data_IF_558912545667
#
_entry.id   IF_558912545667
#
_cell.length_a   1.000
_cell.length_b   1.000
_cell.length_c   1.000
_cell.angle_alpha   90.00
_cell.angle_beta   90.00
_cell.angle_gamma   90.00
#
_symmetry.space_group_name_H-M   'P 1'
#
loop_
_entity.id
_entity.type
_entity.pdbx_description
1 polymer ?
#
# COMPACT_ATOMS: atom_id res chain seq x y z
N UNK A 1 14.91 8.29 0.42
CA UNK A 1 13.69 7.82 0.83
C UNK A 1 14.15 6.54 1.22
N UNK A 2 13.11 6.35 2.71
CA UNK A 2 13.56 4.68 2.95
C UNK A 2 12.99 3.53 2.73
N UNK A 3 13.70 2.84 2.81
CA UNK A 3 13.16 1.41 1.92
C UNK A 3 12.01 0.51 3.42
N UNK A 4 11.10 0.26 2.98
CA UNK A 4 9.98 -0.38 3.74
C UNK A 4 10.02 -1.67 3.12
N UNK A 5 10.25 -3.08 4.57
CA UNK A 5 9.94 -4.42 4.38
C UNK A 5 8.67 -4.63 5.02
N UNK A 6 8.22 -5.66 4.35
CA UNK A 6 7.04 -6.13 4.98
C UNK A 6 7.59 -7.65 5.61
N UNK A 7 6.70 -7.51 6.67
CA UNK A 7 7.37 -8.67 7.91
C UNK A 7 5.72 -9.23 7.75
N UNK A 8 4.89 -10.70 7.60
CA UNK A 8 3.98 -11.83 7.27
C UNK A 8 3.52 -11.33 8.93
N UNK A 9 4.10 -11.66 9.99
CA UNK A 9 3.91 -11.71 10.91
C UNK A 9 4.67 -11.33 12.29
N UNK A 10 4.49 -10.28 12.79
CA UNK A 10 5.75 -9.75 14.08
C UNK A 10 4.80 -8.66 15.48
N UNK A 11 5.41 -8.46 16.36
CA UNK A 11 4.82 -7.32 17.31
C UNK A 11 5.92 -6.60 17.16
N UNK A 12 5.85 -5.84 18.15
CA UNK A 12 7.14 -4.48 18.67
C UNK A 12 7.89 -5.51 19.49
N UNK A 13 7.49 -6.03 20.45
CA UNK A 13 8.48 -6.42 21.33
C UNK A 13 9.42 -7.84 20.44
N UNK A 14 8.68 -8.22 19.38
CA UNK A 14 9.30 -9.22 18.81
C UNK A 14 10.48 -9.14 17.70
N UNK A 15 10.12 -8.28 17.26
CA UNK A 15 10.80 -7.13 15.51
C UNK A 15 12.05 -6.10 16.88
N UNK A 16 11.74 -5.70 17.59
CA UNK A 16 12.67 -4.85 18.18
C UNK A 16 13.36 -5.31 19.03
N UNK A 17 12.97 -6.64 19.61
CA UNK A 17 14.34 -7.23 20.26
C UNK A 17 15.80 -7.32 19.80
N UNK A 18 16.60 -6.56 20.90
CA UNK A 18 18.17 -6.34 20.84
C UNK A 18 18.39 -4.67 20.95
N UNK A 19 17.37 -3.97 19.86
CA UNK A 19 17.02 -2.63 19.45
C UNK A 19 17.62 -2.02 20.62
N UNK A 20 17.31 -2.01 22.13
CA UNK A 20 17.63 -1.32 23.31
C UNK A 20 19.47 -1.12 23.37
N UNK A 21 20.38 -1.71 22.20
CA UNK A 21 21.45 -1.56 22.50
C UNK A 21 22.28 -0.25 21.02
N UNK A 22 20.84 0.26 20.52
CA UNK A 22 21.36 1.39 19.57
C UNK A 22 21.11 2.78 19.47
N UNK A 23 20.44 2.73 20.56
CA UNK A 23 19.56 4.15 20.61
C UNK A 23 18.65 4.28 21.69
N UNK A 24 18.49 5.10 22.59
CA UNK A 24 16.85 5.59 23.25
C UNK A 24 16.08 5.68 21.75
N UNK A 25 14.77 4.57 22.65
CA UNK A 25 13.65 4.35 22.07
C UNK A 25 12.10 4.70 22.37
N UNK A 26 11.34 5.11 21.17
CA UNK A 26 10.36 5.65 21.88
C UNK A 26 9.18 4.69 20.79
N UNK A 27 7.89 4.52 21.80
CA UNK A 27 7.00 4.12 21.32
C UNK A 27 5.81 4.90 21.11
N UNK A 28 5.21 5.08 20.15
CA UNK A 28 3.93 5.86 20.28
C UNK A 28 2.47 5.27 19.22
N UNK A 29 1.55 5.72 19.18
CA UNK A 29 0.09 5.66 18.27
C UNK A 29 0.03 6.30 17.86
N UNK A 30 -0.22 6.18 16.34
CA UNK A 30 -0.96 6.97 15.48
C UNK A 30 -2.31 6.63 14.99
N UNK A 31 -3.04 7.79 15.30
CA UNK A 31 -5.10 7.34 15.42
C UNK A 31 -5.20 8.16 14.11
N UNK A 32 -5.63 7.20 12.65
CA UNK A 32 -5.51 7.97 11.87
C UNK A 32 -7.08 7.60 11.23
N UNK A 33 -8.41 8.64 10.13
CA UNK A 33 -8.69 8.08 9.38
C UNK A 33 -8.69 6.91 8.87
N UNK A 34 -9.21 5.95 8.67
CA UNK A 34 -9.21 4.31 7.39
C UNK A 34 -9.05 4.79 6.37
N UNK A 35 -9.08 5.85 5.59
CA UNK A 35 -8.95 6.68 4.24
C UNK A 35 -7.77 6.49 3.93
N UNK A 36 -6.71 7.13 5.24
CA UNK A 36 -5.54 7.48 5.02
C UNK A 36 -4.46 6.12 5.51
N UNK A 37 -4.94 5.20 5.63
CA UNK A 37 -4.64 3.72 6.08
C UNK A 37 -3.47 3.29 4.83
N UNK A 38 -3.25 3.97 3.53
CA UNK A 38 -2.43 3.74 2.39
C UNK A 38 -1.26 4.42 2.29
N UNK A 39 -1.88 5.79 2.63
CA UNK A 39 -0.57 6.44 3.72
C UNK A 39 0.01 6.33 4.13
N UNK A 40 -0.29 6.18 5.29
CA UNK A 40 0.11 5.32 6.66
C UNK A 40 1.12 4.62 6.42
N UNK A 41 0.49 3.09 5.76
CA UNK A 41 1.52 2.14 5.72
C UNK A 41 2.60 2.27 4.90
N UNK A 42 3.04 3.58 3.86
CA UNK A 42 3.72 4.03 2.88
C UNK A 42 4.51 4.71 3.60
N UNK A 43 4.18 5.59 4.71
CA UNK A 43 4.99 6.82 5.51
C UNK A 43 6.25 6.78 6.03
N UNK A 44 6.51 4.81 6.05
CA UNK A 44 7.73 4.57 6.18
C UNK A 44 9.18 4.93 4.90
N UNK A 45 8.16 5.23 3.75
CA UNK A 45 9.13 5.43 2.53
C UNK A 45 9.47 6.95 2.49
N UNK A 46 8.92 7.44 2.86
CA UNK A 46 8.72 9.28 2.79
C UNK A 46 9.50 9.92 4.00
N UNK A 47 10.08 9.10 4.47
CA UNK A 47 10.61 9.41 5.65
C UNK A 47 12.62 8.84 5.36
N UNK A 48 13.55 10.11 5.94
CA UNK A 48 14.61 9.21 6.26
C UNK A 48 15.01 9.19 7.79
N UNK A 49 15.68 7.88 8.33
CA UNK A 49 15.66 7.51 9.50
C UNK A 49 16.83 7.05 9.98
N UNK A 50 18.12 7.63 10.27
CA UNK A 50 19.02 7.07 10.67
C UNK A 50 18.72 5.48 11.41
N UNK A 51 17.77 5.45 12.48
CA UNK A 51 17.77 3.90 12.93
C UNK A 51 16.74 3.23 12.15
N UNK A 52 16.52 1.96 12.43
CA UNK A 52 15.21 1.43 12.04
C UNK A 52 13.87 1.46 12.85
N UNK A 53 13.12 1.95 12.66
CA UNK A 53 11.78 1.87 12.81
C UNK A 53 11.08 0.84 12.38
N UNK A 54 9.91 0.35 13.25
CA UNK A 54 8.72 -0.99 13.42
C UNK A 54 7.72 -0.38 13.41
N UNK A 55 6.55 -0.17 12.48
CA UNK A 55 4.95 0.04 13.17
C UNK A 55 3.98 -1.35 12.44
N UNK A 56 3.05 -1.75 13.46
CA UNK A 56 1.96 -2.68 13.37
C UNK A 56 0.75 -1.71 13.54
N UNK A 57 -0.11 -2.29 12.67
CA UNK A 57 -1.44 -1.71 12.67
C UNK A 57 -1.92 -2.80 13.09
N UNK A 58 -3.18 -2.32 13.81
CA UNK A 58 -4.73 -3.02 14.88
C UNK A 58 -5.74 -2.38 13.89
N UNK A 59 -6.20 -3.15 14.13
CA UNK A 59 -7.93 -3.71 13.74
C UNK A 59 -8.90 -4.56 14.73
N UNK A 60 -9.66 -3.34 15.47
CA UNK A 60 -10.28 -4.05 16.42
C UNK A 60 -11.40 -5.04 15.86
N UNK A 61 -11.78 -6.02 16.87
CA UNK A 61 -12.73 -7.33 15.85
C UNK A 61 -13.27 -7.48 17.30
N UNK A 62 -12.92 -7.91 18.33
CA UNK A 62 -14.07 -8.86 19.48
C UNK A 62 -14.39 -7.45 20.48
N UNK A 63 -13.47 -6.53 20.71
CA UNK A 63 -13.53 -5.11 21.17
C UNK A 63 -14.44 -4.15 20.90
N UNK A 64 -15.29 -4.45 19.86
CA UNK A 64 -15.74 -3.31 18.77
C UNK A 64 -17.07 -2.80 19.47
N UNK A 65 -17.69 -3.46 20.00
CA UNK A 65 -19.04 -3.17 21.16
C UNK A 65 -18.72 -1.91 22.07
N UNK A 66 -17.67 -2.26 23.08
CA UNK A 66 -16.78 -1.59 23.69
C UNK A 66 -16.30 -0.04 23.38
N UNK A 67 -15.74 -0.08 22.28
CA UNK A 67 -15.24 0.84 21.39
C UNK A 67 -16.26 2.17 20.95
N UNK A 68 -16.90 1.48 20.39
CA UNK A 68 -18.41 2.33 19.97
C UNK A 68 -19.10 3.04 21.36
N UNK A 69 -19.50 1.73 22.41
CA UNK A 69 -19.89 2.42 23.46
C UNK A 69 -19.16 3.92 23.90
N UNK A 70 -17.87 4.10 23.81
CA UNK A 70 -16.82 4.74 23.64
C UNK A 70 -17.30 6.25 22.68
N UNK A 71 -17.47 5.85 21.96
CA UNK A 71 -17.82 6.65 20.57
C UNK A 71 -16.69 6.93 19.66
N UNK A 72 -15.57 5.69 19.69
CA UNK A 72 -14.63 5.37 18.69
C UNK A 72 -15.46 4.54 17.74
N UNK A 73 -15.61 4.94 16.55
CA UNK A 73 -15.92 4.59 15.34
C UNK A 73 -14.61 3.55 14.64
N UNK A 74 -14.58 2.17 15.16
CA UNK A 74 -13.42 1.47 14.86
C UNK A 74 -13.39 1.52 13.21
N UNK A 75 -14.75 1.55 12.31
CA UNK A 75 -14.61 1.36 10.95
C UNK A 75 -14.42 2.32 10.22
N UNK A 76 -14.27 3.51 10.87
CA UNK A 76 -13.31 4.95 9.80
C UNK A 76 -12.27 4.99 10.66
N UNK A 77 -11.75 4.54 11.52
CA UNK A 77 -10.37 4.75 12.44
C UNK A 77 -9.58 3.57 12.00
N UNK A 78 -8.13 4.00 11.86
CA UNK A 78 -6.96 3.00 11.54
C UNK A 78 -5.59 3.24 13.15
N UNK A 79 -5.79 2.47 13.58
CA UNK A 79 -4.96 2.05 14.92
C UNK A 79 -3.50 1.49 14.33
N UNK A 80 -2.09 2.25 14.84
CA UNK A 80 -1.04 2.15 14.67
C UNK A 80 0.08 2.42 15.41
N UNK A 81 0.40 1.37 15.88
CA UNK A 81 1.46 1.56 17.01
C UNK A 81 3.15 1.50 16.14
N UNK A 82 3.94 2.01 16.76
CA UNK A 82 5.67 2.58 15.83
C UNK A 82 6.10 2.20 16.68
N UNK A 83 7.29 1.60 16.94
CA UNK A 83 8.79 2.29 17.67
C UNK A 83 9.61 3.06 17.15
N UNK A 84 9.82 3.74 17.29
CA UNK A 84 11.31 4.71 16.35
C UNK A 84 12.45 5.42 17.54
N UNK A 85 13.41 4.86 17.03
CA UNK A 85 14.74 5.85 17.85
C UNK A 85 14.25 7.54 18.20
N UNK A 86 14.16 7.57 19.02
CA UNK A 86 13.83 8.99 19.73
C UNK A 86 14.86 10.05 19.37
N UNK A 87 15.81 9.99 18.55
CA UNK A 87 16.27 11.02 17.85
C UNK A 87 15.70 11.30 16.22
N UNK A 88 15.24 9.98 15.74
CA UNK A 88 14.72 10.03 14.47
C UNK A 88 13.23 10.25 14.82
N UNK A 89 12.54 10.44 15.91
CA UNK A 89 10.95 10.64 16.00
C UNK A 89 10.48 12.42 15.58
N UNK A 90 11.23 12.99 15.37
CA UNK A 90 11.36 14.51 15.06
C UNK A 90 11.00 14.36 13.38
N UNK A 91 11.72 13.68 12.88
CA UNK A 91 11.85 13.03 11.13
C UNK A 91 10.92 12.05 10.67
N UNK A 92 10.57 11.52 11.53
CA UNK A 92 9.22 10.64 11.59
C UNK A 92 7.76 11.51 11.73
N UNK A 93 8.26 12.61 12.43
CA UNK A 93 6.40 12.85 12.87
C UNK A 93 6.38 14.11 11.50
N UNK A 94 7.36 14.64 11.48
CA UNK A 94 7.29 16.20 10.55
C UNK A 94 6.38 16.41 9.71
N UNK A 95 6.52 14.87 8.79
CA UNK A 95 5.94 15.08 7.13
C UNK A 95 3.88 15.42 7.80
N UNK A 96 3.81 14.22 8.68
CA UNK A 96 2.25 14.14 9.64
C UNK A 96 1.84 15.31 10.11
N UNK A 97 3.07 16.17 11.17
CA UNK A 97 2.53 17.88 11.40
C UNK A 97 2.24 18.51 10.66
N UNK A 98 3.50 18.67 9.53
CA UNK A 98 2.82 19.14 8.20
C UNK A 98 1.67 19.03 7.65
N UNK A 99 0.42 18.07 7.99
CA UNK A 99 -0.89 17.46 7.74
C UNK A 99 -1.50 17.81 8.45
N UNK A 100 -1.08 18.56 9.84
CA UNK A 100 -2.11 19.18 10.85
C UNK A 100 -2.42 18.05 11.85
N UNK A 101 -1.07 16.75 11.82
CA UNK A 101 -1.79 15.98 12.76
C UNK A 101 -1.42 16.64 14.16
N UNK A 102 -2.20 15.92 14.93
CA UNK A 102 -2.38 16.62 16.49
C UNK A 102 -1.21 15.58 18.05
N UNK A 103 -0.57 16.09 18.75
CA UNK A 103 0.05 15.09 19.46
C UNK A 103 -0.97 15.08 20.62
N UNK A 104 -1.56 14.00 21.22
CA UNK A 104 -1.87 14.08 22.58
C UNK A 104 -1.41 12.87 23.27
N UNK A 105 -2.41 12.38 24.66
CA UNK A 105 -1.96 11.22 25.20
C UNK A 105 -3.44 10.77 25.13
N UNK A 106 -3.37 9.40 25.37
CA UNK A 106 -4.48 7.92 25.47
C UNK A 106 -3.99 6.83 26.64
N UNK A 107 -4.50 6.48 26.79
CA UNK A 107 -4.89 5.22 27.98
C UNK A 107 -5.37 3.99 27.27
N UNK A 108 -4.51 2.78 27.08
CA UNK A 108 -4.68 1.72 26.56
C UNK A 108 -5.15 1.07 27.92
N UNK A 109 -6.23 0.20 27.71
CA UNK A 109 -7.02 -0.42 28.80
C UNK A 109 -7.64 -2.19 28.46
N UNK A 110 -7.20 -2.86 29.33
CA UNK A 110 -7.94 -4.48 28.68
C UNK A 110 -9.35 -4.20 28.29
N UNK A 111 -9.55 -4.18 27.28
CA UNK A 111 -11.24 -4.66 26.85
C UNK A 111 -11.50 -5.84 27.45
N UNK A 112 -13.20 -6.03 27.53
CA UNK A 112 -13.37 -6.75 28.38
C UNK A 112 -12.93 -8.51 27.83
N UNK A 113 -12.74 -9.17 29.12
CA UNK A 113 -12.26 -10.63 28.29
C UNK A 113 -10.95 -10.74 27.97
N UNK A 114 -10.23 -9.63 28.09
CA UNK A 114 -8.71 -9.54 27.73
C UNK A 114 -8.08 -9.09 29.71
N UNK A 115 -6.73 -9.45 29.70
CA UNK A 115 -5.75 -9.40 30.81
C UNK A 115 -4.07 -8.94 30.19
N UNK A 116 -4.17 -7.54 30.42
CA UNK A 116 -3.23 -6.60 30.53
C UNK A 116 -2.97 -5.49 30.96
N UNK A 117 -1.81 -4.81 31.55
CA UNK A 117 -1.66 -3.73 32.85
C UNK A 117 -2.09 -2.31 31.93
N UNK A 118 -2.55 -1.71 32.24
CA UNK A 118 -3.01 -0.13 31.53
C UNK A 118 -1.88 0.64 30.99
N UNK A 119 -1.89 1.19 29.59
CA UNK A 119 -0.40 1.90 29.81
C UNK A 119 -0.50 3.02 29.02
N UNK A 120 -0.23 4.01 29.12
CA UNK A 120 -0.17 5.25 29.09
C UNK A 120 0.58 5.83 27.80
N UNK A 121 -0.27 6.11 26.45
CA UNK A 121 0.92 5.98 25.24
C UNK A 121 0.86 7.94 24.82
N UNK A 122 1.99 8.15 24.27
CA UNK A 122 1.97 9.26 23.58
C UNK A 122 1.04 9.20 21.92
N UNK A 123 0.08 9.65 21.76
CA UNK A 123 -0.62 9.41 20.17
C UNK A 123 -0.64 10.41 19.23
N UNK A 124 -0.44 10.59 18.05
CA UNK A 124 -0.56 11.66 17.70
C UNK A 124 -1.90 10.74 16.68
N UNK A 125 -2.34 11.88 16.48
CA UNK A 125 -3.78 11.87 15.70
C UNK A 125 -4.72 13.06 14.47
N UNK A 126 -4.80 12.24 13.28
CA UNK A 126 -5.08 12.91 12.25
C UNK A 126 -6.56 13.99 12.71
N UNK A 127 -6.09 15.64 12.22
CA UNK A 127 -6.84 16.52 12.34
C UNK A 127 -8.52 16.22 12.54
N UNK A 128 -8.94 15.29 11.59
CA UNK A 128 -10.60 14.83 11.78
C UNK A 128 -11.05 13.63 12.90
N UNK A 129 -10.14 13.44 13.33
CA UNK A 129 -10.18 12.56 14.32
C UNK A 129 -10.02 13.00 15.54
N UNK A 130 -11.40 12.95 16.43
CA UNK A 130 -11.32 12.95 17.75
C UNK A 130 -10.50 11.84 18.73
N UNK A 131 -9.21 12.46 19.52
CA UNK A 131 -8.70 11.76 20.61
C UNK A 131 -9.82 11.15 21.64
N UNK A 132 -9.57 9.69 21.83
CA UNK A 132 -10.57 9.52 22.84
C UNK A 132 -9.32 9.56 24.15
N UNK A 133 -10.10 9.71 25.71
CA UNK A 133 -8.84 9.13 26.55
C UNK A 133 -8.68 8.03 27.10
N UNK A 134 -9.44 7.33 26.64
CA UNK A 134 -9.24 5.40 27.14
C UNK A 134 -9.63 5.11 25.90
N UNK A 135 -8.90 3.84 25.22
CA UNK A 135 -8.63 3.07 23.78
C UNK A 135 -8.75 1.46 24.72
N UNK A 136 -9.62 0.59 24.64
CA UNK A 136 -9.76 -0.83 24.83
C UNK A 136 -9.49 -1.84 23.79
N UNK A 137 -8.78 -2.51 24.15
CA UNK A 137 -8.06 -3.36 23.19
C UNK A 137 -7.48 -4.77 23.62
N UNK A 138 -7.42 -5.75 23.13
CA UNK A 138 -7.87 -7.12 23.34
C UNK A 138 -6.24 -7.70 24.00
N UNK A 139 -5.24 -6.94 23.37
CA UNK A 139 -4.17 -7.07 23.88
C UNK A 139 -2.97 -6.33 23.94
N UNK A 140 -2.14 -6.39 24.07
CA UNK A 140 -1.50 -5.55 24.98
C UNK A 140 -0.37 -4.67 23.46
N UNK A 141 -0.57 -3.41 22.81
CA UNK A 141 0.25 -2.68 22.03
C UNK A 141 1.85 -3.46 21.81
N UNK A 142 2.73 -3.37 22.61
CA UNK A 142 3.93 -4.08 22.12
C UNK A 142 3.60 -5.90 21.64
N UNK A 143 3.01 -6.39 22.30
CA UNK A 143 2.57 -8.17 21.99
C UNK A 143 1.46 -8.32 20.87
N UNK A 144 0.86 -6.90 20.23
CA UNK A 144 0.31 -7.54 19.10
C UNK A 144 1.18 -8.10 18.16
N UNK A 145 0.41 -9.79 17.68
CA UNK A 145 1.25 -10.12 16.35
C UNK A 145 0.44 -9.87 15.08
N UNK A 146 0.76 -9.14 14.35
CA UNK A 146 -0.07 -8.97 13.17
C UNK A 146 1.48 -8.66 11.71
N UNK A 147 0.87 -8.27 10.80
CA UNK A 147 1.54 -8.01 9.80
C UNK A 147 2.45 -6.70 9.85
N UNK A 148 3.53 -6.25 9.90
CA UNK A 148 4.18 -5.59 10.24
C UNK A 148 5.24 -4.67 9.35
N UNK A 149 5.43 -3.87 9.22
CA UNK A 149 5.93 -2.81 8.50
C UNK A 149 7.71 -2.07 8.61
N UNK A 150 8.74 -2.64 8.76
CA UNK A 150 10.24 -2.53 9.01
C UNK A 150 11.02 -1.17 8.10
N UNK A 151 11.05 0.21 8.01
CA UNK A 151 11.59 0.94 7.65
C UNK A 151 12.76 0.80 8.31
N UNK A 152 14.00 1.03 7.14
CA UNK A 152 15.03 0.92 7.14
C UNK A 152 15.60 1.86 7.11
N UNK A 153 16.73 2.30 7.64
CA UNK A 153 17.71 3.57 7.31
C UNK A 153 17.92 4.24 5.73
N UNK A 154 17.94 5.36 6.07
CA UNK A 154 17.71 5.96 4.37
C UNK A 154 18.94 7.26 4.87
N UNK A 155 19.40 7.60 3.88
CA UNK A 155 20.09 8.93 2.97
C UNK A 155 19.53 10.15 3.82
N UNK A 156 20.17 10.38 4.55
CA UNK A 156 19.64 11.93 5.19
C UNK A 156 20.06 12.99 4.77
N UNK A 157 19.53 13.55 3.88
CA UNK A 157 19.99 14.84 2.68
C UNK A 157 19.66 15.98 4.11
N UNK A 158 20.59 16.47 4.65
CA UNK A 158 21.06 17.56 5.43
C UNK A 158 20.18 19.10 5.13
N UNK A 159 19.87 19.08 4.14
CA UNK A 159 19.29 20.28 3.47
C UNK A 159 18.21 20.10 2.53
N UNK A 160 17.16 19.84 3.19
CA UNK A 160 16.07 20.09 2.23
C UNK A 160 15.12 21.34 2.48
N UNK A 161 15.51 22.10 1.51
CA UNK A 161 14.76 23.55 1.93
C UNK A 161 13.35 23.16 1.42
N UNK A 162 12.35 24.18 2.51
CA UNK A 162 10.86 23.96 2.41
C UNK A 162 10.18 23.33 1.04
N UNK A 163 10.95 24.30 -0.36
CA UNK A 163 11.00 23.60 -1.86
C UNK A 163 10.44 22.42 -1.97
N UNK A 164 11.39 21.38 -1.30
CA UNK A 164 11.51 19.66 -1.88
C UNK A 164 10.47 19.44 -1.45
N UNK A 165 9.83 19.43 0.12
CA UNK A 165 8.72 19.00 1.06
C UNK A 165 7.94 19.48 0.26
N UNK A 166 7.68 20.59 0.11
CA UNK A 166 6.57 21.04 -0.91
C UNK A 166 6.08 20.03 -2.15
N UNK A 167 7.44 19.99 -3.44
CA UNK A 167 7.35 18.89 -4.64
C UNK A 167 7.21 17.63 -4.23
N UNK A 168 7.80 17.11 -2.97
CA UNK A 168 7.23 15.64 -2.19
C UNK A 168 5.59 15.05 -1.80
N UNK A 169 5.17 16.50 -1.08
CA UNK A 169 4.09 16.55 -0.99
C UNK A 169 2.89 16.63 -1.88
N UNK A 170 3.41 17.41 -3.17
CA UNK A 170 2.54 17.80 -4.10
C UNK A 170 2.63 16.15 -5.28
N UNK A 171 3.79 15.86 -5.03
CA UNK A 171 3.49 14.35 -5.80
C UNK A 171 2.53 13.29 -4.70
N UNK A 172 2.48 13.16 -3.74
CA UNK A 172 1.48 12.63 -2.94
C UNK A 172 0.18 13.14 -3.54
N UNK A 173 -0.59 14.48 -3.44
CA UNK A 173 -1.86 15.03 -3.91
C UNK A 173 -1.72 14.38 -5.35
N UNK A 174 -1.36 14.31 -6.27
CA UNK A 174 -1.60 13.70 -7.52
C UNK A 174 -1.65 12.16 -7.35
N UNK A 175 -0.81 11.24 -6.55
CA UNK A 175 -1.13 9.79 -6.35
C UNK A 175 -2.55 9.53 -5.77
N UNK A 176 -3.30 10.29 -4.43
CA UNK A 176 -4.61 10.51 -3.89
C UNK A 176 -5.24 10.69 -4.85
N UNK A 177 -5.09 11.50 -5.67
CA UNK A 177 -6.32 12.01 -7.11
C UNK A 177 -6.46 11.12 -8.19
N UNK A 178 -5.36 10.59 -7.88
CA UNK A 178 -5.16 8.60 -9.18
C UNK A 178 -5.98 7.88 -8.31
N UNK A 179 -6.33 7.91 -7.21
CA UNK A 179 -7.22 7.08 -6.33
C UNK A 179 -8.97 7.08 -6.12
N UNK A 180 -8.77 8.35 -6.24
CA UNK A 180 -10.26 8.65 -6.14
C UNK A 180 -11.02 8.37 -7.27
N UNK A 181 -10.41 8.09 -8.52
CA UNK A 181 -11.60 7.51 -9.87
C UNK A 181 -11.85 6.65 -9.78
N UNK A 182 -11.44 5.45 -9.16
CA UNK A 182 -12.06 3.80 -9.30
C UNK A 182 -12.84 3.81 -8.07
N UNK A 183 -14.16 5.03 -7.30
CA UNK A 183 -15.15 4.40 -6.88
C UNK A 183 -16.76 4.35 -7.49
N UNK A 184 -16.95 3.88 -8.53
CA UNK A 184 -18.68 3.79 -8.87
C UNK A 184 -19.40 3.54 -7.53
N UNK A 185 -20.47 3.99 -7.46
CA UNK A 185 -21.56 3.71 -6.36
C UNK A 185 -22.76 2.96 -7.02
N UNK A 186 -22.36 1.38 -6.32
CA UNK A 186 -23.49 0.28 -6.62
C UNK A 186 -24.39 0.80 -5.46
N UNK A 187 -25.75 1.64 -5.98
CA UNK A 187 -26.94 1.52 -5.14
C UNK A 187 -27.46 0.19 -4.88
N UNK A 188 -28.44 0.53 -3.79
CA UNK A 188 -29.10 -0.44 -2.64
C UNK A 188 -30.12 -0.91 -3.45
N UNK A 189 -30.86 -1.77 -3.88
CA UNK A 189 -31.95 -2.84 -3.38
C UNK A 189 -33.17 -2.48 -4.33
N UNK A 190 -34.19 -3.81 -4.34
CA UNK A 190 -34.47 -4.39 -3.37
C UNK A 190 -34.92 -5.70 -3.78
N UNK A 191 -34.76 -6.61 -2.95
CA UNK A 191 -35.43 -7.59 -2.65
C UNK A 191 -36.73 -8.17 -3.71
N UNK A 192 -37.09 -9.23 -4.01
CA UNK A 192 -38.50 -9.96 -4.43
C UNK A 192 -38.58 -11.79 -4.57
N UNK A 193 -38.78 -12.33 -4.28
CA UNK A 193 -38.86 -13.65 -4.22
C UNK A 193 -39.77 -14.45 -5.23
N UNK A 194 -39.79 -15.31 -5.90
CA UNK A 194 -40.07 -17.10 -6.18
C UNK A 194 -39.84 -18.19 -6.63
N UNK A 195 -39.73 -19.00 -5.88
CA UNK A 195 -39.65 -20.33 -6.90
C UNK A 195 -40.23 -20.31 -7.80
N UNK A 196 -39.32 -21.65 -8.85
CA UNK A 196 -39.82 -22.84 -9.49
C UNK A 196 -38.82 -23.61 -9.84
N UNK A 197 -37.99 -24.89 -9.88
CA UNK A 197 -38.24 -26.20 -9.58
C UNK A 197 -38.22 -27.11 -11.59
N UNK A 198 -37.61 -27.98 -11.60
CA UNK A 198 -37.93 -28.99 -12.72
C UNK A 198 -36.52 -28.78 -13.73
N UNK A 199 -35.33 -29.79 -13.37
CA UNK A 199 -35.63 -31.67 -13.67
C UNK A 199 -34.98 -31.15 -15.07
N UNK A 200 -33.37 -31.63 -15.64
CA UNK A 200 -33.07 -33.32 -15.81
C UNK A 200 -32.94 -34.10 -17.36
N UNK A 201 -31.99 -34.69 -17.85
CA UNK A 201 -32.13 -35.35 -18.48
C UNK A 201 -30.81 -34.72 -19.50
N UNK A 202 -29.79 -34.99 -20.00
CA UNK A 202 -28.78 -36.93 -19.81
C UNK A 202 -28.58 -36.98 -21.46
N UNK A 203 -27.24 -36.53 -21.85
CA UNK A 203 -26.27 -37.88 -23.06
C UNK A 203 -26.29 -37.94 -24.54
N UNK A 204 -25.63 -38.11 -25.23
CA UNK A 204 -24.49 -39.15 -24.36
C UNK A 204 -23.32 -38.74 -25.29
N UNK A 205 -22.37 -38.94 -25.51
CA UNK A 205 -21.16 -39.26 -26.11
C UNK A 205 -20.82 -40.19 -26.89
N UNK A 206 -20.29 -39.77 -28.77
CA UNK A 206 -18.94 -40.86 -28.62
C UNK A 206 -18.01 -40.49 -29.66
N UNK A 207 -16.77 -40.41 -29.08
CA UNK A 207 -15.00 -40.50 -29.34
C UNK A 207 -15.29 -41.07 -31.30
N UNK A 208 -14.19 -40.00 -31.87
CA UNK A 208 -13.08 -40.47 -32.31
C UNK A 208 -12.09 -39.20 -32.77
N UNK A 209 -11.02 -39.81 -32.77
CA UNK A 209 -9.69 -39.57 -32.81
C UNK A 209 -9.71 -38.64 -34.06
N UNK A 210 -8.73 -37.61 -34.18
CA UNK A 210 -7.64 -36.63 -35.32
C UNK A 210 -6.77 -35.92 -34.61
N UNK A 211 -5.70 -36.14 -34.36
CA UNK A 211 -4.29 -35.39 -34.12
C UNK A 211 -4.12 -34.18 -35.75
N UNK A 212 -4.41 -32.89 -34.99
CA UNK A 212 -4.01 -31.81 -35.88
C UNK A 212 -3.32 -30.62 -34.87
N UNK A 213 -2.58 -30.17 -34.90
CA UNK A 213 -1.53 -29.32 -34.21
C UNK A 213 -2.50 -28.09 -34.15
N UNK A 214 -2.50 -27.30 -33.04
CA UNK A 214 -3.59 -25.90 -33.05
C UNK A 214 -2.64 -24.99 -34.21
N UNK A 215 -3.50 -24.58 -34.91
CA UNK A 215 -3.34 -23.12 -36.09
C UNK A 215 -3.05 -22.44 -35.14
N UNK A 216 -1.50 -21.51 -35.55
CA UNK A 216 -1.70 -20.24 -34.69
C UNK A 216 -2.36 -19.40 -36.11
N UNK A 217 -3.35 -18.27 -34.90
CA UNK A 217 -3.56 -17.74 -36.06
C UNK A 217 -2.28 -16.85 -35.88
N UNK A 218 -1.71 -16.84 -37.24
CA UNK A 218 -0.66 -16.04 -37.27
C UNK A 218 -1.48 -14.10 -37.70
N UNK A 219 -1.89 -13.34 -36.56
CA UNK A 219 -2.73 -12.34 -36.91
C UNK A 219 -1.92 -11.63 -37.43
N UNK A 220 -2.28 -11.18 -39.09
CA UNK A 220 -1.33 -10.20 -39.84
C UNK A 220 -0.55 -9.03 -38.82
N UNK A 221 0.66 -9.06 -39.05
CA UNK A 221 1.43 -8.11 -38.11
C UNK A 221 0.77 -6.98 -39.06
N UNK A 222 0.86 -5.77 -37.91
CA UNK A 222 0.08 -4.35 -38.48
C UNK A 222 1.09 -3.79 -39.20
N UNK A 223 1.67 -3.01 -40.07
CA UNK A 223 2.52 -2.43 -40.30
C UNK A 223 2.90 -1.38 -39.69
N UNK A 224 2.55 -1.13 -38.38
CA UNK A 224 3.33 -0.35 -36.89
C UNK A 224 3.56 -1.00 -36.22
N UNK A 225 3.06 -2.25 -35.94
CA UNK A 225 3.96 -3.53 -35.25
C UNK A 225 5.37 -3.63 -35.58
N UNK A 226 5.26 -3.67 -37.18
CA UNK A 226 6.71 -4.13 -38.01
C UNK A 226 8.09 -2.45 -37.42
N UNK A 227 7.23 -1.37 -37.76
CA UNK A 227 7.74 -0.10 -37.31
C UNK A 227 8.07 0.60 -35.90
N UNK A 228 7.58 -0.85 -34.84
CA UNK A 228 7.67 -0.65 -33.27
C UNK A 228 8.63 -1.73 -33.04
N UNK A 229 9.00 -2.98 -33.79
CA UNK A 229 9.65 -3.43 -33.53
C UNK A 229 11.14 -3.14 -34.02
N UNK A 230 11.32 -2.57 -35.40
CA UNK A 230 12.28 -2.14 -35.80
C UNK A 230 12.94 -0.68 -35.58
N UNK A 231 11.93 -0.32 -34.44
CA UNK A 231 12.84 0.89 -33.66
C UNK A 231 13.28 0.85 -32.44
N UNK A 232 12.91 -0.32 -31.46
CA UNK A 232 13.23 -1.46 -30.73
C UNK A 232 14.86 -1.75 -31.02
N UNK A 233 15.05 -2.76 -31.80
CA UNK A 233 15.95 -3.25 -32.81
C UNK A 233 17.02 -1.95 -32.92
N UNK A 234 16.59 -0.90 -33.29
CA UNK A 234 17.79 -0.14 -33.71
C UNK A 234 17.98 0.60 -32.36
N UNK A 235 17.13 1.05 -31.49
CA UNK A 235 17.72 1.61 -29.88
C UNK A 235 18.61 0.24 -29.06
N UNK A 236 18.19 -0.96 -29.32
CA UNK A 236 18.79 -1.80 -28.61
C UNK A 236 20.05 -1.84 -29.14
N UNK A 237 20.37 -1.64 -30.97
CA UNK A 237 21.72 -1.80 -31.86
C UNK A 237 22.29 -0.77 -31.33
N UNK A 238 22.08 0.78 -30.96
CA UNK A 238 22.81 1.32 -30.21
C UNK A 238 23.14 1.66 -28.97
N UNK A 239 23.08 0.74 -28.40
CA UNK A 239 22.93 0.44 -26.85
C UNK A 239 22.36 1.09 -25.76
N UNK A 240 21.49 1.65 -25.88
CA UNK A 240 20.29 1.56 -24.85
C UNK A 240 20.07 0.21 -24.09
N UNK A 241 19.22 0.53 -22.87
CA UNK A 241 18.85 -0.42 -22.01
C UNK A 241 17.62 -0.23 -22.02
N UNK A 242 16.84 -1.56 -22.34
CA UNK A 242 15.44 -1.37 -21.89
C UNK A 242 14.49 -0.84 -21.18
N UNK A 243 15.21 0.18 -20.19
CA UNK A 243 14.43 0.49 -18.95
C UNK A 243 14.77 2.11 -19.66
N UNK A 244 15.96 2.16 -20.49
CA UNK A 244 15.48 3.46 -21.18
C UNK A 244 15.09 3.64 -22.32
N UNK A 245 14.84 2.90 -22.99
CA UNK A 245 14.29 3.00 -24.49
C UNK A 245 12.63 3.17 -24.33
N UNK A 246 12.00 3.20 -23.23
CA UNK A 246 10.64 3.27 -22.86
C UNK A 246 10.67 4.74 -23.01
N UNK A 247 11.51 5.66 -22.27
CA UNK A 247 11.25 7.19 -21.88
C UNK A 247 12.20 7.91 -23.48
N UNK A 248 12.86 6.94 -24.57
CA UNK A 248 13.30 7.35 -25.61
C UNK A 248 12.74 8.10 -26.78
N UNK A 249 12.41 9.36 -26.99
CA UNK A 249 11.28 10.62 -27.63
C UNK A 249 11.21 9.61 -29.20
N UNK A 250 11.62 8.39 -30.16
CA UNK A 250 11.40 7.96 -30.77
C UNK A 250 10.83 6.71 -30.61
N UNK A 251 10.99 5.77 -29.53
CA UNK A 251 10.42 4.80 -29.37
C UNK A 251 8.47 5.88 -28.52
N UNK A 252 8.30 6.57 -28.16
CA UNK A 252 7.37 7.46 -27.45
C UNK A 252 6.57 7.88 -28.75
N UNK A 253 6.67 8.52 -29.50
CA UNK A 253 6.13 8.59 -31.20
C UNK A 253 5.51 7.77 -31.38
N UNK A 254 6.10 6.30 -31.90
CA UNK A 254 5.88 5.51 -32.56
C UNK A 254 4.87 4.31 -31.50
N UNK A 255 5.43 4.63 -30.05
CA UNK A 255 3.97 3.50 -29.45
C UNK A 255 3.13 4.24 -29.46
N UNK A 256 2.79 5.91 -29.15
CA UNK A 256 1.33 6.73 -29.28
C UNK A 256 0.58 6.27 -30.17
N UNK A 257 1.22 5.93 -31.92
CA UNK A 257 0.74 6.05 -32.85
C UNK A 257 0.26 4.24 -32.76
N UNK A 258 1.17 3.28 -32.39
CA UNK A 258 0.36 2.18 -32.18
C UNK A 258 -0.60 1.48 -31.30
N UNK A 259 -0.39 2.35 -30.10
CA UNK A 259 -1.36 2.16 -29.36
C UNK A 259 -2.91 2.70 -30.13
N UNK A 260 -2.63 4.06 -30.23
CA UNK A 260 -3.99 4.70 -30.74
C UNK A 260 -4.58 3.21 -31.99
N UNK A 261 -3.81 2.90 -33.03
CA UNK A 261 -3.94 1.94 -33.86
C UNK A 261 -4.68 -0.02 -32.83
N UNK A 262 -4.33 0.34 -31.36
CA UNK A 262 -4.81 -0.86 -30.64
C UNK A 262 -3.88 -2.06 -30.13
N UNK A 263 -3.02 -1.60 -31.00
CA UNK A 263 -1.36 -2.66 -30.67
C UNK A 263 -0.79 -2.65 -29.34
N UNK A 264 -1.10 -3.69 -28.69
CA UNK A 264 -0.60 -3.94 -27.30
C UNK A 264 0.99 -3.59 -27.13
N UNK A 265 1.27 -2.54 -27.28
CA UNK A 265 2.59 -1.91 -27.19
C UNK A 265 3.58 -2.63 -25.84
N UNK A 266 2.53 -2.92 -24.79
CA UNK A 266 3.71 -3.30 -23.92
C UNK A 266 3.87 -4.70 -23.69
N UNK A 267 2.88 -5.21 -24.08
CA UNK A 267 3.02 -6.95 -24.29
C UNK A 267 3.68 -7.23 -25.91
N UNK A 268 4.02 -6.52 -26.87
CA UNK A 268 4.98 -6.76 -27.71
C UNK A 268 6.63 -6.36 -26.81
N UNK A 269 6.52 -5.62 -26.17
CA UNK A 269 7.61 -4.90 -25.82
C UNK A 269 8.11 -5.94 -25.03
N UNK A 270 7.58 -6.46 -24.03
CA UNK A 270 8.07 -7.58 -22.82
C UNK A 270 7.93 -8.53 -23.73
N UNK A 271 7.22 -9.19 -25.06
CA UNK A 271 7.79 -10.40 -25.54
C UNK A 271 8.88 -10.02 -26.32
N UNK A 272 9.14 -8.86 -26.81
CA UNK A 272 10.72 -8.65 -27.89
C UNK A 272 11.70 -8.22 -26.68
N UNK A 273 11.96 -7.81 -25.27
CA UNK A 273 12.98 -8.04 -24.54
C UNK A 273 13.26 -9.12 -23.37
N UNK A 274 12.23 -10.32 -23.76
CA UNK A 274 12.43 -11.80 -23.09
C UNK A 274 12.83 -12.75 -24.40
N UNK A 275 13.21 -12.01 -25.76
CA UNK A 275 13.94 -12.68 -26.86
C UNK A 275 15.52 -12.12 -27.28
N UNK A 276 15.73 -11.59 -26.40
CA UNK A 276 16.88 -10.75 -27.06
C UNK A 276 18.02 -10.77 -25.75
#
# INVERSE_FOLDING_TARGET
>A
MGEVEIVESGSLDTLTAGWENYGERTRIMLFGARADRHALRNHGRVVAIEESAVSVFYRPREERAEMTELGIDHSSASFQFVDVAMADLGRWMQPLIGQGWKRGEVEIVAANGASFDSENWTCFHHPTMILPSEIPLKESPALINRKAFVTHPGPILDSVSDSDMDAIVASMTNDIAASVVEESPEEMGPSTVVEDVIEEQSEPIPLIEEEIPPVVEQKEESPLEAELRQVISLLVAGGQEMGDIMEHPQFIEVSERASAAGVDVWGMFVRLSDDS
#
